data_IF_060057999856
#
_entry.id   IF_060057999856
#
_cell.length_a   1.000
_cell.length_b   1.000
_cell.length_c   1.000
_cell.angle_alpha   90.00
_cell.angle_beta   90.00
_cell.angle_gamma   90.00
#
_symmetry.space_group_name_H-M   'P 1'
#
loop_
_entity.id
_entity.type
_entity.pdbx_description
1 polymer ?
#
# COMPACT_ATOMS: atom_id res chain seq x y z
N UNK A 1 10.39 -3.55 26.62
CA UNK A 1 11.23 -3.33 25.19
C UNK A 1 11.94 -2.20 25.44
N UNK A 2 13.04 -1.46 24.66
CA UNK A 2 13.87 -0.54 24.63
C UNK A 2 13.32 0.16 23.72
N UNK A 3 12.73 1.33 24.11
CA UNK A 3 11.75 2.54 22.87
C UNK A 3 12.98 2.70 21.58
N UNK A 4 12.49 2.59 20.67
CA UNK A 4 12.63 2.59 19.02
C UNK A 4 13.86 3.84 19.03
N UNK A 5 13.35 4.73 19.65
CA UNK A 5 14.19 6.15 19.48
C UNK A 5 16.06 5.84 20.31
N UNK A 6 15.57 4.77 21.43
CA UNK A 6 16.89 4.75 22.17
C UNK A 6 17.67 3.74 21.47
N UNK A 7 17.49 2.57 20.67
CA UNK A 7 17.69 1.66 19.60
C UNK A 7 18.51 1.83 18.27
N UNK A 8 17.93 2.96 17.62
CA UNK A 8 18.26 3.87 16.71
C UNK A 8 19.11 4.55 16.83
N UNK A 9 19.30 5.54 17.90
CA UNK A 9 20.42 6.43 18.70
C UNK A 9 21.66 5.18 18.92
N UNK A 10 21.48 4.26 19.97
CA UNK A 10 23.15 3.60 19.97
C UNK A 10 22.49 2.66 18.81
N UNK A 11 22.11 2.92 17.60
CA UNK A 11 22.86 1.83 16.54
C UNK A 11 24.06 2.95 15.20
N UNK A 12 23.55 3.96 15.48
CA UNK A 12 23.94 5.55 14.96
C UNK A 12 25.05 6.00 15.60
N UNK A 13 25.75 5.11 16.50
CA UNK A 13 26.79 5.34 17.61
C UNK A 13 26.64 7.17 18.38
N UNK A 14 25.16 7.48 18.40
CA UNK A 14 24.90 8.84 19.30
C UNK A 14 24.37 8.00 20.56
N UNK A 15 24.95 9.02 21.09
CA UNK A 15 24.60 9.30 23.06
C UNK A 15 23.49 9.11 23.23
N UNK A 16 22.99 8.36 23.94
CA UNK A 16 21.61 8.32 24.73
C UNK A 16 20.88 9.19 25.11
N UNK A 17 21.24 10.27 24.86
CA UNK A 17 21.27 12.15 25.41
C UNK A 17 20.67 12.86 24.21
N UNK A 18 21.56 12.45 22.89
CA UNK A 18 21.08 12.90 21.79
C UNK A 18 19.98 13.37 21.59
N UNK A 19 19.58 14.65 21.11
CA UNK A 19 17.81 15.27 21.14
C UNK A 19 17.36 14.32 20.13
N UNK A 20 15.96 13.78 20.36
CA UNK A 20 15.22 12.98 19.55
C UNK A 20 14.68 13.53 18.27
N UNK A 21 14.61 15.08 18.38
CA UNK A 21 14.96 15.51 17.10
C UNK A 21 15.81 15.05 15.88
N UNK A 22 17.00 15.32 16.08
CA UNK A 22 17.92 14.32 14.86
C UNK A 22 17.24 13.08 14.31
N UNK A 23 16.20 12.53 15.04
CA UNK A 23 15.95 11.38 13.91
C UNK A 23 14.55 11.69 13.28
N UNK A 24 14.30 12.96 13.62
CA UNK A 24 12.62 13.06 12.80
C UNK A 24 12.74 14.43 12.05
N UNK A 25 14.01 15.18 12.27
CA UNK A 25 14.01 16.38 11.61
C UNK A 25 15.26 16.14 10.62
N UNK A 26 14.69 16.42 9.02
CA UNK A 26 15.71 16.65 8.12
C UNK A 26 16.71 17.71 8.30
N UNK A 27 15.88 19.02 8.47
CA UNK A 27 16.22 20.51 8.16
C UNK A 27 17.64 20.65 9.25
N UNK A 28 17.99 20.07 10.59
CA UNK A 28 18.42 20.34 11.41
C UNK A 28 19.96 20.11 10.76
N UNK A 29 20.13 18.58 10.62
CA UNK A 29 21.12 17.97 10.69
C UNK A 29 21.56 16.96 9.12
N UNK A 30 20.91 17.22 8.27
CA UNK A 30 20.33 17.12 6.68
C UNK A 30 20.79 15.53 6.84
N UNK A 31 19.77 14.70 8.08
CA UNK A 31 19.71 13.62 7.84
C UNK A 31 18.24 13.03 7.53
N UNK A 32 17.68 11.88 7.05
CA UNK A 32 17.17 11.52 6.48
C UNK A 32 16.04 11.30 7.50
N UNK A 33 14.53 11.77 7.98
CA UNK A 33 13.93 11.28 8.96
C UNK A 33 13.46 9.76 8.91
N UNK A 34 13.50 9.13 10.00
CA UNK A 34 13.07 7.77 10.18
C UNK A 34 12.13 7.27 9.41
N UNK A 35 10.92 8.58 9.87
CA UNK A 35 9.25 8.25 8.91
C UNK A 35 9.56 8.38 7.70
N UNK A 36 10.18 9.26 7.26
CA UNK A 36 9.98 9.23 5.80
C UNK A 36 10.59 7.89 5.04
N UNK A 37 11.89 7.26 6.01
CA UNK A 37 12.47 6.24 5.10
C UNK A 37 11.94 4.71 5.09
N UNK A 38 10.99 4.95 6.36
CA UNK A 38 10.18 3.72 6.31
C UNK A 38 8.99 4.11 5.64
N UNK A 39 8.18 5.13 5.36
CA UNK A 39 7.45 5.35 4.52
C UNK A 39 8.13 4.96 3.17
N UNK A 40 8.70 5.28 2.48
CA UNK A 40 9.51 5.18 0.99
C UNK A 40 10.03 3.76 0.98
N UNK A 41 10.27 3.01 1.97
CA UNK A 41 10.63 1.46 1.89
C UNK A 41 9.59 0.53 2.07
N UNK A 42 8.51 0.79 2.74
CA UNK A 42 7.14 0.24 2.48
C UNK A 42 6.52 0.36 1.01
N UNK A 43 6.52 1.58 0.66
CA UNK A 43 5.85 2.15 -0.84
C UNK A 43 6.65 1.40 -2.11
N UNK A 44 8.21 1.38 -1.38
CA UNK A 44 8.80 0.82 -2.40
C UNK A 44 8.60 -0.72 -2.50
N UNK A 45 8.67 -1.49 -1.18
CA UNK A 45 8.44 -2.90 -1.67
C UNK A 45 7.21 -3.69 -2.23
N UNK A 46 6.08 -2.46 -2.15
CA UNK A 46 5.11 -2.56 -2.50
C UNK A 46 4.82 -2.50 -3.64
N UNK A 47 5.53 -1.91 -4.53
CA UNK A 47 5.61 -1.61 -5.99
C UNK A 47 6.71 -2.77 -6.56
N UNK A 48 7.58 -2.74 -6.09
CA UNK A 48 8.69 -3.54 -6.55
C UNK A 48 7.58 -5.38 -6.31
N UNK A 49 6.46 -5.59 -5.65
CA UNK A 49 5.73 -6.78 -5.21
C UNK A 49 5.03 -6.97 -6.43
N UNK A 50 4.75 -5.53 -6.94
CA UNK A 50 3.35 -5.30 -8.13
C UNK A 50 4.06 -5.83 -9.35
N UNK A 51 5.69 -5.40 -9.42
CA UNK A 51 5.97 -5.46 -10.49
C UNK A 51 6.76 -6.42 -10.96
N UNK A 52 6.73 -7.44 -9.88
CA UNK A 52 7.73 -8.64 -9.90
C UNK A 52 7.26 -9.20 -11.13
N UNK A 53 8.42 -10.54 -11.95
CA UNK A 53 7.54 -11.18 -12.97
C UNK A 53 7.88 -12.57 -12.73
N UNK A 54 8.06 -12.73 -11.28
CA UNK A 54 8.74 -14.43 -11.26
C UNK A 54 7.00 -14.58 -10.37
N UNK A 55 7.39 -15.46 -9.43
CA UNK A 55 6.36 -16.13 -8.62
C UNK A 55 5.55 -15.15 -7.51
N UNK A 56 6.34 -14.48 -6.98
CA UNK A 56 6.04 -13.23 -6.04
C UNK A 56 4.85 -12.15 -6.42
N UNK A 57 4.93 -12.05 -8.13
CA UNK A 57 4.17 -11.03 -8.79
C UNK A 57 2.80 -11.93 -9.44
N UNK A 58 2.86 -13.16 -9.67
CA UNK A 58 1.82 -14.43 -9.88
C UNK A 58 1.08 -14.67 -8.49
N UNK A 59 1.97 -14.33 -7.27
CA UNK A 59 0.92 -14.31 -6.16
C UNK A 59 0.30 -13.03 -5.78
N UNK A 60 1.03 -12.09 -6.29
CA UNK A 60 0.60 -10.22 -6.42
C UNK A 60 -1.10 -10.54 -6.97
N UNK A 61 -0.56 -11.03 -8.09
CA UNK A 61 -2.09 -10.81 -8.97
C UNK A 61 -3.28 -11.58 -8.31
N UNK A 62 -3.08 -12.78 -8.05
CA UNK A 62 -3.97 -13.96 -6.99
C UNK A 62 -4.64 -12.90 -6.13
N UNK A 63 -4.13 -12.52 -5.54
CA UNK A 63 -4.20 -11.97 -3.75
C UNK A 63 -4.83 -10.44 -4.15
N UNK A 64 -4.98 -9.90 -5.26
CA UNK A 64 -5.17 -8.61 -5.75
C UNK A 64 -7.01 -8.68 -6.27
N UNK A 65 -7.41 -10.24 -7.54
CA UNK A 65 -8.36 -10.48 -7.79
C UNK A 65 -8.98 -10.97 -6.85
N UNK A 66 -8.49 -11.53 -5.68
CA UNK A 66 -9.29 -12.17 -4.49
C UNK A 66 -9.77 -10.88 -3.35
N UNK A 67 -9.13 -9.91 -3.51
CA UNK A 67 -9.60 -8.38 -2.87
C UNK A 67 -10.65 -8.07 -3.37
N UNK A 68 -10.73 -8.16 -4.39
CA UNK A 68 -11.19 -7.21 -5.58
C UNK A 68 -12.65 -8.16 -5.44
N UNK A 69 -12.83 -9.18 -5.95
CA UNK A 69 -14.13 -10.33 -5.32
C UNK A 69 -14.74 -10.03 -4.09
N UNK A 70 -13.27 -10.23 -2.79
CA UNK A 70 -14.06 -9.97 -2.00
C UNK A 70 -15.27 -8.77 -1.79
N UNK A 71 -14.52 -7.58 -2.20
CA UNK A 71 -15.33 -6.19 -2.45
C UNK A 71 -15.85 -5.79 -2.79
N UNK A 72 -16.20 -6.21 -3.85
CA UNK A 72 -16.97 -6.60 -5.40
C UNK A 72 -16.96 -5.56 -6.14
N UNK A 73 -15.68 -5.24 -6.27
CA UNK A 73 -14.87 -4.22 -7.18
C UNK A 73 -15.05 -4.34 -8.99
N UNK A 74 -15.62 -3.16 -9.17
CA UNK A 74 -15.86 -3.59 -10.66
C UNK A 74 -14.36 -3.08 -11.47
N UNK A 75 -12.79 -2.95 -10.97
CA UNK A 75 -11.96 -2.62 -11.09
C UNK A 75 -10.82 -3.15 -10.33
N UNK A 76 -9.91 -3.59 -10.71
CA UNK A 76 -8.94 -4.12 -9.46
C UNK A 76 -8.32 -2.54 -8.76
N UNK A 77 -8.36 -3.20 -7.95
CA UNK A 77 -7.96 -2.14 -6.61
C UNK A 77 -6.89 -1.25 -6.81
N UNK A 78 -5.93 -1.58 -7.61
CA UNK A 78 -4.53 -0.68 -8.17
C UNK A 78 -4.61 0.54 -8.55
N UNK A 79 -5.98 0.24 -9.64
CA UNK A 79 -6.17 1.74 -10.68
C UNK A 79 -7.10 2.13 -10.21
N UNK A 80 -8.36 1.66 -9.33
CA UNK A 80 -9.07 2.62 -8.54
C UNK A 80 -9.37 1.89 -7.19
N UNK A 81 -9.23 2.59 -6.18
CA UNK A 81 -9.83 2.00 -4.53
C UNK A 81 -10.77 3.29 -4.47
N UNK A 82 -11.79 2.81 -4.31
CA UNK A 82 -12.66 3.92 -3.66
C UNK A 82 -12.93 4.08 -2.56
N UNK A 83 -12.45 3.67 -1.39
CA UNK A 83 -12.47 3.25 0.04
C UNK A 83 -11.44 4.22 0.38
N UNK A 84 -11.86 4.85 1.86
CA UNK A 84 -10.52 6.05 2.89
C UNK A 84 -10.47 4.95 4.00
N UNK A 85 -9.81 5.56 4.18
CA UNK A 85 -9.38 5.14 5.85
C UNK A 85 -10.68 5.38 6.95
N UNK A 86 -11.34 6.25 7.01
CA UNK A 86 -12.59 6.04 8.08
C UNK A 86 -13.34 4.50 7.48
N UNK A 87 -13.30 4.34 6.23
CA UNK A 87 -14.47 3.21 5.82
C UNK A 87 -13.82 2.12 6.19
N UNK A 88 -12.43 1.81 6.41
CA UNK A 88 -11.85 0.50 7.27
C UNK A 88 -12.60 0.49 8.77
N UNK A 89 -13.44 0.92 9.27
CA UNK A 89 -14.17 1.08 10.55
C UNK A 89 -15.15 0.14 10.48
N UNK A 90 -15.51 0.26 9.48
CA UNK A 90 -16.88 -0.52 8.65
C UNK A 90 -16.42 -1.77 8.17
N UNK A 91 -15.31 -2.07 7.42
CA UNK A 91 -15.09 -3.53 7.04
C UNK A 91 -14.53 -4.37 8.30
N UNK A 92 -14.96 -6.01 7.89
CA UNK A 92 -14.54 -7.08 8.83
C UNK A 92 -12.82 -6.78 8.84
N UNK A 93 -12.39 -7.63 10.29
CA UNK A 93 -11.51 -7.68 11.03
C UNK A 93 -9.85 -8.10 10.21
N UNK A 94 -10.50 -8.92 9.06
CA UNK A 94 -9.70 -9.79 8.10
C UNK A 94 -9.66 -8.43 7.06
N UNK A 95 -10.50 -7.87 6.46
CA UNK A 95 -10.42 -7.04 5.38
C UNK A 95 -9.00 -5.44 6.41
N UNK A 96 -9.97 -5.10 7.41
CA UNK A 96 -9.07 -3.67 8.06
C UNK A 96 -7.35 -4.12 8.24
N UNK A 97 -7.16 -5.54 8.15
CA UNK A 97 -5.37 -5.69 8.70
C UNK A 97 -5.21 -6.61 7.13
N UNK A 98 -5.50 -6.23 5.72
CA UNK A 98 -5.19 -6.82 5.32
C UNK A 98 -4.79 -5.85 4.65
N UNK A 99 -3.07 -6.30 4.32
CA UNK A 99 -1.21 -5.89 3.76
C UNK A 99 -1.66 -4.74 2.44
N UNK A 100 -2.80 -5.22 1.31
CA UNK A 100 -2.69 -4.71 0.31
C UNK A 100 -3.75 -3.91 0.40
N UNK A 101 -4.60 -4.21 0.92
CA UNK A 101 -5.38 -2.36 1.47
C UNK A 101 -4.94 -1.43 1.81
N UNK A 102 -4.15 -1.65 3.30
CA UNK A 102 -3.55 -1.13 4.05
C UNK A 102 -2.28 -0.53 2.99
N UNK A 103 -1.43 -0.91 2.35
CA UNK A 103 -0.92 -0.25 0.90
C UNK A 103 -1.16 0.84 0.07
N UNK A 104 -2.60 0.61 -0.21
CA UNK A 104 -3.48 1.20 -1.34
C UNK A 104 -3.87 2.58 -0.60
N UNK A 105 -4.41 2.39 0.89
CA UNK A 105 -4.73 3.43 1.40
C UNK A 105 -3.44 4.10 2.06
N UNK A 106 -2.53 3.67 1.90
CA UNK A 106 -1.30 4.63 2.66
C UNK A 106 -0.63 5.38 1.49
N UNK A 107 -0.47 4.97 0.04
CA UNK A 107 -0.45 5.06 -0.99
C UNK A 107 -1.06 6.40 -1.46
N UNK A 108 -2.72 6.92 -1.13
CA UNK A 108 -3.61 7.30 -0.84
C UNK A 108 -3.61 8.61 -0.50
N UNK A 109 -3.01 8.68 0.87
CA UNK A 109 -2.94 9.29 1.99
C UNK A 109 -1.67 10.34 1.70
N UNK A 110 -0.44 9.86 1.02
CA UNK A 110 0.84 10.64 0.35
C UNK A 110 0.94 10.92 -0.77
N UNK A 111 -0.43 10.65 -1.58
CA UNK A 111 -0.65 11.03 -2.77
C UNK A 111 0.20 10.54 -3.82
N UNK A 112 0.89 9.37 -3.72
CA UNK A 112 1.26 8.40 -4.49
C UNK A 112 0.17 7.58 -5.85
N UNK A 113 1.01 8.05 -7.16
CA UNK A 113 0.25 7.76 -8.59
C UNK A 113 0.91 6.21 -9.16
N UNK A 114 0.28 5.81 -9.23
CA UNK A 114 0.69 4.04 -10.37
C UNK A 114 0.44 4.76 -11.85
N UNK A 115 1.47 4.61 -12.50
CA UNK A 115 1.35 4.86 -13.85
C UNK A 115 1.34 3.29 -14.62
N UNK A 116 0.28 3.24 -15.04
CA UNK A 116 -0.31 1.62 -15.61
C UNK A 116 0.80 1.73 -17.30
N UNK A 117 1.41 1.21 -17.56
CA UNK A 117 1.55 0.75 -19.32
C UNK A 117 0.35 0.14 -19.92
N UNK A 118 -0.12 1.10 -20.79
CA UNK A 118 -1.57 0.62 -21.60
C UNK A 118 -1.68 -0.76 -21.85
N UNK A 119 -0.80 -1.14 -22.24
CA UNK A 119 -0.62 -3.03 -22.87
C UNK A 119 -1.36 -3.87 -21.34
N UNK A 120 -1.09 -3.41 -20.05
CA UNK A 120 -1.40 -4.34 -18.87
C UNK A 120 -2.69 -4.15 -18.21
N UNK A 121 -3.97 -3.15 -18.58
CA UNK A 121 -5.37 -2.68 -18.13
C UNK A 121 -5.80 -3.85 -18.70
N UNK A 122 -5.70 -4.83 -19.88
CA UNK A 122 -7.26 -5.46 -20.14
C UNK A 122 -6.90 -6.53 -19.40
N UNK A 123 -6.26 -7.43 -18.46
CA UNK A 123 -6.45 -8.08 -17.67
C UNK A 123 -7.20 -8.57 -16.50
N UNK A 124 -6.85 -7.10 -16.30
CA UNK A 124 -7.13 -6.67 -14.25
C UNK A 124 -8.99 -6.84 -13.99
N UNK A 125 -9.79 -6.87 -14.86
CA UNK A 125 -11.40 -6.78 -14.82
C UNK A 125 -11.90 -7.78 -15.06
N UNK A 126 -11.81 -9.06 -14.06
CA UNK A 126 -12.74 -10.08 -14.59
C UNK A 126 -13.55 -10.97 -13.46
N UNK A 127 -13.76 -9.77 -12.82
CA UNK A 127 -14.80 -10.40 -11.65
C UNK A 127 -16.00 -10.76 -12.68
N UNK A 128 -16.20 -12.21 -12.87
CA UNK A 128 -17.46 -12.72 -13.48
C UNK A 128 -18.62 -12.91 -12.04
N UNK A 129 -19.57 -12.23 -12.53
CA UNK A 129 -20.90 -12.82 -11.77
C UNK A 129 -21.49 -13.79 -12.46
N UNK A 130 -21.65 -14.79 -12.22
CA UNK A 130 -22.98 -15.30 -13.41
C UNK A 130 -22.34 -15.34 -14.75
N UNK A 131 -21.36 -15.44 -15.31
CA UNK A 131 -20.89 -14.87 -16.48
C UNK A 131 -21.31 -13.95 -17.29
N UNK A 132 -21.61 -12.59 -16.16
CA UNK A 132 -21.50 -11.18 -16.65
C UNK A 132 -20.30 -9.90 -16.10
N UNK A 133 -20.00 -9.08 -16.23
CA UNK A 133 -18.80 -8.89 -15.99
C UNK A 133 -19.81 -7.60 -14.51
N UNK A 134 -19.60 -7.45 -13.27
CA UNK A 134 -19.60 -6.31 -12.14
C UNK A 134 -19.72 -5.16 -13.06
N UNK A 135 -18.94 -4.46 -14.03
CA UNK A 135 -18.91 -3.67 -14.67
C UNK A 135 -20.50 -3.37 -15.43
N UNK A 136 -20.36 -3.65 -16.18
CA UNK A 136 -22.31 -4.36 -16.65
C UNK A 136 -23.07 -4.34 -16.10
N UNK A 137 -23.22 -4.70 -14.56
CA UNK A 137 -24.03 -4.54 -13.59
C UNK A 137 -24.48 -3.16 -12.83
N UNK A 138 -23.20 -2.93 -12.83
CA UNK A 138 -23.07 -2.04 -11.87
C UNK A 138 -23.14 -0.17 -13.08
N UNK A 139 -23.53 -0.36 -14.86
CA UNK A 139 -23.49 0.36 -15.16
C UNK A 139 -23.44 1.92 -15.11
N UNK A 140 -21.67 1.86 -15.02
CA UNK A 140 -21.16 3.13 -15.06
C UNK A 140 -21.89 4.13 -16.55
N UNK A 141 -22.36 4.89 -16.41
CA UNK A 141 -22.30 6.24 -17.49
C UNK A 141 -20.81 6.38 -17.99
#
# INVERSE_FOLDING_TARGET
MVPYRKNFKNKLKLASTAPNIIMELNLLYNIRSIFDNQLQAKVNNFIIQINDQGILGKIMEIRLVDIQNKLLLPFNPLINFPFSNKDLIFMGQHLRNNFIINNLLLMKSYNFSIEFNKHNIGKNSTVLGRGRHIMEIVGTE
#
